data_IF_716126110104
#
_entry.id   IF_716126110104
#
_cell.length_a   1.000
_cell.length_b   1.000
_cell.length_c   1.000
_cell.angle_alpha   90.00
_cell.angle_beta   90.00
_cell.angle_gamma   90.00
#
_symmetry.space_group_name_H-M   'P 1'
#
loop_
_entity.id
_entity.type
_entity.pdbx_description
1 polymer ?
#
# COMPACT_ATOMS: atom_id res chain seq x y z
N UNK A 1 11.76 2.05 17.93
CA UNK A 1 12.37 2.55 16.52
C UNK A 1 11.55 2.45 15.46
N UNK A 2 11.66 3.56 14.56
CA UNK A 2 10.75 3.91 13.28
C UNK A 2 11.93 2.78 12.69
N UNK A 3 10.90 1.82 11.54
CA UNK A 3 11.11 1.25 10.45
C UNK A 3 11.66 1.12 9.28
N UNK A 4 12.08 1.58 8.10
CA UNK A 4 12.45 2.27 6.88
C UNK A 4 12.17 1.25 6.11
N UNK A 5 11.11 1.50 5.70
CA UNK A 5 10.42 0.26 4.26
C UNK A 5 10.31 0.75 2.83
N UNK A 6 10.76 0.46 2.04
CA UNK A 6 10.28 0.93 0.42
C UNK A 6 8.87 0.56 -0.38
N UNK A 7 8.58 1.22 -0.43
CA UNK A 7 6.73 1.14 -1.51
C UNK A 7 7.44 0.69 -2.30
N UNK A 8 6.68 -0.75 -2.56
CA UNK A 8 6.84 -1.75 -4.27
C UNK A 8 6.38 -1.05 -5.13
N UNK A 9 5.73 -0.03 -5.51
CA UNK A 9 4.69 0.65 -6.54
C UNK A 9 5.39 1.92 -6.60
N UNK A 10 5.96 2.58 -5.70
CA UNK A 10 6.44 3.67 -6.30
C UNK A 10 8.51 3.75 -5.46
N UNK A 11 8.58 2.83 -5.22
CA UNK A 11 9.87 2.86 -5.04
C UNK A 11 10.42 3.52 -3.61
N UNK A 12 9.85 4.77 -3.11
CA UNK A 12 10.40 5.40 -2.16
C UNK A 12 10.25 5.22 -0.92
N UNK A 13 11.25 4.98 -0.09
CA UNK A 13 11.83 4.85 1.32
C UNK A 13 10.54 5.65 2.03
N UNK A 14 9.86 5.05 2.97
CA UNK A 14 9.12 5.61 4.42
C UNK A 14 9.55 4.74 5.39
N UNK A 15 9.21 5.77 6.36
CA UNK A 15 9.30 5.72 7.80
C UNK A 15 8.06 5.43 8.59
N UNK A 16 8.01 4.20 8.81
CA UNK A 16 7.32 3.87 9.14
C UNK A 16 6.90 3.77 11.25
N UNK A 17 6.47 4.61 11.40
CA UNK A 17 6.33 4.52 13.07
C UNK A 17 4.96 3.24 13.82
N UNK A 18 5.57 3.00 14.98
CA UNK A 18 5.18 1.50 15.54
C UNK A 18 3.62 1.42 15.14
N UNK A 19 3.17 2.78 15.84
CA UNK A 19 1.60 3.29 15.41
C UNK A 19 0.88 2.56 14.11
N UNK A 20 1.73 2.57 13.76
CA UNK A 20 0.94 2.44 11.46
C UNK A 20 0.50 0.85 11.85
N UNK A 21 -0.42 0.38 10.98
CA UNK A 21 -1.02 -0.82 11.12
C UNK A 21 0.31 -1.22 10.45
N UNK A 22 0.58 -0.77 8.89
CA UNK A 22 1.78 -1.22 8.37
C UNK A 22 3.18 -1.71 8.62
N UNK A 23 3.21 -1.68 10.07
CA UNK A 23 4.46 -1.09 10.93
C UNK A 23 4.61 -3.22 11.27
N UNK A 24 3.17 -3.24 12.20
CA UNK A 24 2.96 -4.73 12.13
C UNK A 24 3.14 -5.52 11.47
N UNK A 25 2.59 -5.94 10.07
CA UNK A 25 2.82 -6.26 9.08
C UNK A 25 3.96 -6.67 8.23
N UNK A 26 5.70 -5.46 8.41
CA UNK A 26 6.14 -5.65 8.15
C UNK A 26 7.13 -6.54 9.06
N UNK A 27 7.00 -6.22 10.62
CA UNK A 27 7.39 -6.66 11.32
C UNK A 27 7.16 -8.40 11.14
N UNK A 28 5.81 -8.56 11.25
CA UNK A 28 5.21 -10.13 10.93
C UNK A 28 6.02 -10.92 9.79
N UNK A 29 5.87 -9.99 8.98
CA UNK A 29 6.81 -10.20 7.22
C UNK A 29 7.19 -9.82 6.76
N UNK A 30 9.06 -9.68 7.21
CA UNK A 30 9.77 -8.50 6.16
C UNK A 30 9.76 -8.99 5.18
N UNK A 31 9.08 -9.28 4.40
CA UNK A 31 8.89 -9.93 2.79
C UNK A 31 7.55 -9.69 2.52
N UNK A 32 6.86 -9.14 3.12
CA UNK A 32 5.65 -8.56 2.93
C UNK A 32 5.44 -7.03 2.05
N UNK A 33 4.99 -6.96 0.79
CA UNK A 33 5.13 -6.08 -0.42
C UNK A 33 4.35 -4.78 0.43
N UNK A 34 5.21 -3.55 1.22
CA UNK A 34 5.27 -2.42 1.61
C UNK A 34 4.30 -1.51 0.68
N UNK A 35 3.15 -1.10 0.51
CA UNK A 35 2.38 -0.68 -0.33
C UNK A 35 1.95 1.15 0.24
N UNK A 36 2.64 2.42 0.24
CA UNK A 36 1.97 3.34 0.60
C UNK A 36 0.77 3.93 0.35
N UNK A 37 0.15 4.66 1.73
CA UNK A 37 -1.32 4.56 1.53
C UNK A 37 -1.62 5.88 0.45
N UNK A 38 -1.04 6.50 -0.13
CA UNK A 38 -0.64 7.52 -1.74
C UNK A 38 -1.10 6.30 -2.77
N UNK A 39 -0.49 5.03 -2.71
CA UNK A 39 0.06 4.14 -3.57
C UNK A 39 -1.20 2.88 -3.41
N UNK A 40 -1.75 3.16 -2.50
CA UNK A 40 -3.27 2.34 -1.59
C UNK A 40 -4.58 3.12 -2.22
N UNK A 41 -4.24 4.23 -1.62
CA UNK A 41 -5.53 5.02 -2.23
C UNK A 41 -5.69 5.13 -3.88
N UNK A 42 -4.76 5.29 -4.48
CA UNK A 42 -4.52 5.39 -6.15
C UNK A 42 -5.03 4.27 -6.70
N UNK A 43 -4.43 2.75 -6.01
CA UNK A 43 -4.67 1.56 -6.49
C UNK A 43 -6.00 1.19 -6.10
N UNK A 44 -6.48 1.79 -5.23
CA UNK A 44 -8.50 1.53 -4.75
C UNK A 44 -9.22 2.15 -5.88
N UNK A 45 -9.12 3.94 -5.69
CA UNK A 45 -9.64 4.32 -7.01
C UNK A 45 -9.98 3.84 -8.12
N UNK A 46 -8.27 3.74 -8.79
CA UNK A 46 -8.55 2.86 -10.32
C UNK A 46 -9.30 1.55 -10.19
N UNK A 47 -9.11 1.02 -9.60
CA UNK A 47 -9.82 -0.39 -9.32
C UNK A 47 -11.54 -0.29 -9.20
N UNK A 48 -12.19 0.86 -8.50
CA UNK A 48 -13.96 1.16 -8.19
C UNK A 48 -13.56 1.54 -9.49
N UNK A 49 -12.83 2.24 -9.74
CA UNK A 49 -13.40 2.86 -11.47
C UNK A 49 -13.47 1.75 -12.38
N UNK A 50 -11.93 1.01 -12.60
CA UNK A 50 -12.53 -0.24 -13.27
C UNK A 50 -13.82 -1.45 -13.21
N UNK A 51 -14.14 -1.62 -11.71
CA UNK A 51 -15.16 -2.23 -11.44
C UNK A 51 -16.38 -1.63 -12.07
N UNK A 52 -17.03 -0.80 -12.51
CA UNK A 52 -18.03 -0.48 -13.18
C UNK A 52 -18.39 -1.16 -14.07
N UNK A 53 -19.39 -2.06 -14.12
CA UNK A 53 -19.63 -3.05 -15.01
C UNK A 53 -19.60 -2.01 -16.72
N UNK A 54 -19.41 -2.17 -17.52
CA UNK A 54 -19.59 -1.47 -18.82
C UNK A 54 -20.80 -2.36 -18.87
N UNK A 55 -21.84 -1.77 -18.96
CA UNK A 55 -23.30 -2.56 -19.29
C UNK A 55 -23.29 -2.93 -20.70
N UNK A 56 -23.31 -4.51 -21.23
CA UNK A 56 -23.31 -4.57 -22.04
C UNK A 56 -24.94 -4.06 -22.87
N UNK A 57 -24.67 -3.48 -23.97
CA UNK A 57 -25.48 -2.90 -24.85
C UNK A 57 -26.42 -3.97 -25.28
#
# INVERSE_FOLDING_TARGET
MPLVTRCALCGKKYEIAEDNPAYQKLVAKPSSTYICDMCKNRVRFESEDQQKPKKPM
#
